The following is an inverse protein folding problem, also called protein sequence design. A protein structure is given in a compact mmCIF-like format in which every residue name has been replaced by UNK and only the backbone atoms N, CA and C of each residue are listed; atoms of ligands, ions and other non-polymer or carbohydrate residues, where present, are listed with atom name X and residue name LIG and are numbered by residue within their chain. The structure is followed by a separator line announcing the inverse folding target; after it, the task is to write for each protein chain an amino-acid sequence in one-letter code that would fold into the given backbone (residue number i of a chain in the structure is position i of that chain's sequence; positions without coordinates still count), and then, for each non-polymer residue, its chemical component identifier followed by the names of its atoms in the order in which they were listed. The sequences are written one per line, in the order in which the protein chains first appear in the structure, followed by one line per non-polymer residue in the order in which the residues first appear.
data_IF_128621144200
#
_entry.id   IF_128621144200
#
_cell.length_a   1.000
_cell.length_b   1.000
_cell.length_c   1.000
_cell.angle_alpha   90.00
_cell.angle_beta   90.00
_cell.angle_gamma   90.00
#
_symmetry.space_group_name_H-M   'P 1'
#
loop_
_entity.id
_entity.type
_entity.pdbx_description
1 polymer ?
#
# COMPACT_ATOMS: atom_id res chain seq x y z
N UNK A 1 -40.12 -10.73 -18.17
CA UNK A 1 -39.43 -12.28 -18.05
C UNK A 1 -37.95 -12.12 -19.24
N UNK A 2 -37.02 -10.99 -18.58
CA UNK A 2 -35.83 -11.13 -19.99
C UNK A 2 -35.00 -11.68 -19.26
N UNK A 3 -34.04 -12.59 -20.16
CA UNK A 3 -32.97 -13.25 -19.83
C UNK A 3 -31.77 -12.62 -19.43
N UNK A 4 -31.21 -12.60 -17.95
CA UNK A 4 -29.84 -12.12 -17.85
C UNK A 4 -28.77 -12.84 -18.05
N UNK A 5 -28.24 -12.57 -19.13
CA UNK A 5 -26.88 -12.75 -19.70
C UNK A 5 -26.14 -12.79 -18.77
N UNK A 6 -25.61 -13.82 -17.85
CA UNK A 6 -25.17 -13.89 -17.00
C UNK A 6 -23.54 -14.45 -17.83
N UNK A 7 -22.34 -12.71 -17.88
CA UNK A 7 -21.17 -13.26 -18.61
C UNK A 7 -20.39 -13.79 -17.49
N UNK A 8 -20.18 -14.52 -17.14
CA UNK A 8 -19.20 -15.41 -15.92
C UNK A 8 -17.64 -14.74 -16.15
N UNK A 9 -17.66 -13.92 -15.55
CA UNK A 9 -16.43 -12.93 -15.47
C UNK A 9 -15.14 -14.30 -15.70
N UNK A 10 -14.33 -13.70 -16.52
CA UNK A 10 -13.22 -14.46 -16.63
C UNK A 10 -12.25 -15.01 -15.37
N UNK A 11 -11.94 -16.21 -14.64
CA UNK A 11 -11.63 -17.06 -13.61
C UNK A 11 -10.22 -15.85 -13.43
N UNK A 12 -10.33 -15.01 -12.00
CA UNK A 12 -9.54 -14.19 -11.65
C UNK A 12 -8.21 -15.13 -11.36
N UNK A 13 -7.18 -14.41 -12.22
CA UNK A 13 -5.81 -15.12 -12.56
C UNK A 13 -5.49 -15.11 -10.91
N UNK A 14 -5.19 -16.59 -9.67
CA UNK A 14 -4.93 -15.77 -8.67
C UNK A 14 -3.36 -15.99 -8.51
N UNK A 15 -3.03 -14.74 -8.04
CA UNK A 15 -1.34 -14.25 -7.92
C UNK A 15 -0.81 -14.74 -6.46
N UNK A 16 0.01 -15.21 -6.44
CA UNK A 16 0.62 -16.19 -5.23
C UNK A 16 1.91 -14.33 -5.19
N UNK A 17 1.27 -14.40 -3.24
CA UNK A 17 1.86 -13.10 -3.05
C UNK A 17 3.65 -13.15 -2.71
N UNK A 18 4.04 -14.44 -3.33
CA UNK A 18 5.55 -14.36 -3.34
C UNK A 18 6.09 -14.13 -4.80
N UNK A 19 5.29 -14.19 -5.73
CA UNK A 19 5.76 -14.23 -7.11
C UNK A 19 6.33 -13.00 -7.40
N UNK A 20 7.10 -13.23 -8.51
CA UNK A 20 7.79 -11.68 -8.80
C UNK A 20 6.83 -10.98 -9.55
N UNK A 21 5.67 -11.52 -9.85
CA UNK A 21 4.69 -10.82 -10.79
C UNK A 21 3.83 -9.39 -9.83
N UNK A 22 4.10 -9.61 -8.78
CA UNK A 22 3.85 -8.77 -7.63
C UNK A 22 4.87 -7.88 -6.83
N UNK A 23 6.06 -9.10 -6.09
CA UNK A 23 6.79 -7.78 -5.66
C UNK A 23 7.48 -7.42 -6.04
N UNK A 24 7.96 -6.17 -5.64
CA UNK A 24 8.94 -5.27 -6.36
C UNK A 24 10.44 -6.15 -5.97
N UNK A 25 11.74 -5.85 -7.16
CA UNK A 25 12.81 -6.35 -6.85
C UNK A 25 13.47 -6.22 -5.27
N UNK A 26 13.16 -4.98 -5.29
CA UNK A 26 14.13 -4.35 -4.59
C UNK A 26 13.43 -4.56 -2.82
N UNK A 27 12.42 -5.12 -2.80
CA UNK A 27 11.84 -5.38 -1.42
C UNK A 27 12.49 -6.62 -0.67
N UNK A 28 12.76 -7.45 -1.28
CA UNK A 28 13.66 -8.20 -0.25
C UNK A 28 14.66 -7.85 0.18
N UNK A 29 16.17 -7.77 -0.74
CA UNK A 29 16.90 -6.75 -0.48
C UNK A 29 17.24 -5.82 0.56
N UNK A 30 15.90 -5.08 0.95
CA UNK A 30 15.94 -3.80 1.61
C UNK A 30 15.64 -4.24 2.90
N UNK A 31 14.73 -5.07 2.82
CA UNK A 31 14.03 -5.62 3.93
C UNK A 31 15.43 -6.53 4.76
N UNK A 32 16.40 -7.32 4.19
CA UNK A 32 17.31 -7.49 4.69
C UNK A 32 18.12 -7.03 4.82
N UNK A 33 18.37 -5.56 4.50
CA UNK A 33 19.23 -4.91 4.98
C UNK A 33 18.66 -3.92 6.52
N UNK A 34 17.70 -4.10 6.36
CA UNK A 34 16.64 -3.54 7.29
C UNK A 34 16.82 -4.00 8.79
N UNK A 35 16.59 -5.48 8.67
CA UNK A 35 16.76 -6.22 9.25
C UNK A 35 17.70 -6.60 9.77
N UNK A 36 18.98 -6.47 9.45
CA UNK A 36 20.89 -6.32 9.79
C UNK A 36 20.72 -4.94 10.61
N UNK A 37 20.42 -3.64 9.49
CA UNK A 37 20.36 -2.77 10.73
C UNK A 37 20.09 -2.60 12.51
N UNK A 38 18.95 -2.96 12.03
CA UNK A 38 18.00 -3.72 13.55
C UNK A 38 18.51 -4.25 14.21
N UNK A 39 19.72 -5.60 14.07
CA UNK A 39 20.17 -6.81 14.56
C UNK A 39 21.63 -5.90 15.58
N UNK A 40 22.28 -4.94 14.51
CA UNK A 40 23.31 -4.02 15.13
C UNK A 40 23.53 -3.25 15.49
N UNK A 41 21.96 -2.96 15.84
CA UNK A 41 21.06 -1.74 16.66
C UNK A 41 21.09 -2.44 18.13
N UNK A 42 20.98 -3.80 17.93
CA UNK A 42 20.60 -4.46 19.42
C UNK A 42 21.89 -5.23 19.83
N UNK A 43 22.82 -5.24 19.25
CA UNK A 43 24.36 -5.60 19.47
C UNK A 43 25.03 -4.75 19.84
N UNK A 44 24.56 -3.25 19.39
CA UNK A 44 25.33 -1.95 20.17
C UNK A 44 25.01 -1.69 21.39
N UNK A 45 23.62 -1.99 21.45
CA UNK A 45 23.18 -1.63 22.58
C UNK A 45 22.96 -2.56 23.96
N UNK A 46 23.50 -4.42 23.75
CA UNK A 46 24.25 -5.06 24.82
C UNK A 46 25.48 -5.03 25.16
N UNK A 47 26.22 -4.50 23.88
CA UNK A 47 28.08 -3.93 24.27
C UNK A 47 27.80 -2.53 25.66
N UNK A 48 27.78 -2.00 24.79
CA UNK A 48 26.97 -0.65 26.09
C UNK A 48 26.83 -0.97 27.56
N UNK A 49 25.46 -1.89 27.18
CA UNK A 49 25.18 -2.42 28.91
C UNK A 49 26.16 -3.05 29.22
N UNK A 50 26.90 -3.76 28.82
CA UNK A 50 28.20 -4.58 28.73
C UNK A 50 29.40 -3.75 29.76
N UNK A 51 29.10 -2.73 28.55
CA UNK A 51 30.41 -1.58 29.25
C UNK A 51 30.06 -0.83 30.37
N UNK A 52 29.27 -0.98 31.13
CA UNK A 52 28.50 -0.25 32.00
C UNK A 52 27.64 0.94 31.92
N UNK A 53 26.87 1.13 31.08
CA UNK A 53 26.05 2.43 30.13
C UNK A 53 24.71 1.63 30.03
N UNK A 54 23.98 2.56 30.71
CA UNK A 54 22.23 2.32 30.86
C UNK A 54 21.56 3.53 30.57
N UNK A 55 21.61 4.55 29.22
CA UNK A 55 21.08 5.49 28.48
C UNK A 55 19.72 4.98 28.51
N UNK A 56 19.21 5.64 28.27
CA UNK A 56 17.19 5.71 28.12
C UNK A 56 17.02 5.38 26.73
N UNK A 57 18.20 5.39 26.00
CA UNK A 57 18.26 5.16 24.32
C UNK A 57 17.85 3.81 24.24
N UNK A 58 19.34 3.30 24.81
CA UNK A 58 19.24 1.87 25.26
C UNK A 58 18.19 1.32 25.75
N UNK A 59 17.42 1.43 26.60
CA UNK A 59 16.20 0.83 27.41
C UNK A 59 14.69 0.94 26.56
N UNK A 60 14.91 2.33 25.35
CA UNK A 60 14.00 2.66 24.38
C UNK A 60 14.58 1.12 23.39
N UNK A 61 15.67 0.58 23.15
CA UNK A 61 15.92 -0.40 22.16
C UNK A 61 15.18 -1.70 22.22
N UNK A 62 16.02 -1.70 23.89
CA UNK A 62 15.41 -2.76 24.51
C UNK A 62 13.35 -3.46 24.28
N UNK A 63 13.08 -2.15 24.88
CA UNK A 63 11.35 -2.19 25.28
C UNK A 63 10.77 -1.91 23.71
N UNK A 64 11.41 -1.45 22.42
CA UNK A 64 10.91 -1.60 21.21
C UNK A 64 9.74 -3.04 20.62
N UNK A 65 10.23 -4.21 20.90
CA UNK A 65 9.27 -4.90 20.47
C UNK A 65 8.07 -5.12 21.72
N UNK A 66 8.03 -4.72 23.03
CA UNK A 66 6.64 -5.17 23.92
C UNK A 66 6.02 -3.84 23.66
N UNK A 67 7.24 -2.03 22.85
CA UNK A 67 6.03 -1.00 22.80
C UNK A 67 5.16 -1.62 21.46
N UNK A 68 5.62 -1.93 20.55
CA UNK A 68 5.30 -2.01 19.29
C UNK A 68 4.42 -2.94 19.34
N UNK A 69 4.34 -4.02 19.81
CA UNK A 69 3.42 -5.06 20.33
C UNK A 69 1.79 -4.05 20.74
N UNK A 70 2.21 -3.60 21.89
CA UNK A 70 1.17 -2.72 22.70
C UNK A 70 0.45 -1.63 21.76
N UNK A 71 1.45 -1.07 21.03
CA UNK A 71 1.01 -0.04 19.97
C UNK A 71 0.16 -0.99 18.88
N UNK A 72 0.72 -1.57 18.26
CA UNK A 72 -0.52 -2.67 17.16
C UNK A 72 -1.76 -3.43 18.01
N UNK A 73 -1.54 -3.71 19.23
CA UNK A 73 -2.40 -4.12 20.33
C UNK A 73 -3.55 -2.69 20.20
N UNK A 74 -3.08 -1.42 20.55
CA UNK A 74 -4.35 -0.70 20.62
C UNK A 74 -4.86 -0.26 19.21
N UNK A 75 -4.31 -0.27 18.30
CA UNK A 75 -4.55 -0.25 17.19
C UNK A 75 -5.82 -0.82 16.74
N UNK A 76 -5.59 -1.90 16.90
CA UNK A 76 -6.14 -3.27 16.39
C UNK A 76 -7.75 -2.94 17.47
N UNK A 77 -7.57 -3.23 18.76
CA UNK A 77 -8.68 -2.67 19.50
C UNK A 77 -9.77 -1.62 19.24
N UNK A 78 -9.08 -0.15 19.30
CA UNK A 78 -9.47 0.79 18.61
C UNK A 78 -10.19 0.82 17.64
N UNK A 79 -9.85 -0.03 16.51
CA UNK A 79 -10.80 0.39 15.45
C UNK A 79 -11.86 -0.89 15.52
N UNK A 80 -11.65 -1.77 16.78
CA UNK A 80 -12.98 -2.58 17.01
C UNK A 80 -14.02 -2.19 17.78
N UNK A 81 -13.51 -1.37 18.63
CA UNK A 81 -14.46 -0.44 19.54
C UNK A 81 -14.81 1.19 18.92
N UNK A 82 -14.18 1.94 17.96
CA UNK A 82 -14.87 2.91 17.59
C UNK A 82 -15.39 2.97 15.91
N UNK A 83 -14.75 1.51 15.48
CA UNK A 83 -14.97 1.34 14.05
C UNK A 83 -16.10 0.58 13.75
N UNK A 84 -17.00 1.05 12.37
CA UNK A 84 -17.95 -0.01 11.99
C UNK A 84 -17.31 -1.17 10.92
N UNK A 85 -17.70 -2.33 11.67
CA UNK A 85 -17.12 -3.76 10.62
C UNK A 85 -17.72 -3.59 9.47
N UNK A 86 -17.36 -4.13 8.56
CA UNK A 86 -17.90 -4.74 7.50
C UNK A 86 -18.22 -5.72 7.37
N UNK A 87 -19.31 -6.40 7.03
CA UNK A 87 -20.24 -7.43 6.83
C UNK A 87 -21.27 -7.62 6.18
N UNK A 88 -21.65 -8.75 5.28
CA UNK A 88 -22.79 -8.96 4.37
C UNK A 88 -23.65 -8.02 4.45
N UNK A 89 -24.15 -7.33 5.74
CA UNK A 89 -25.25 -6.79 5.49
C UNK A 89 -24.70 -5.01 5.99
N UNK A 90 -23.73 -4.84 6.42
CA UNK A 90 -23.33 -3.52 6.77
C UNK A 90 -22.14 -3.47 5.85
N UNK A 91 -22.27 -2.09 4.99
CA UNK A 91 -21.24 -1.90 4.13
C UNK A 91 -21.07 -3.14 3.07
N UNK A 92 -21.96 -3.99 2.24
CA UNK A 92 -21.77 -4.91 1.89
C UNK A 92 -21.10 -5.08 0.16
N UNK A 93 -21.32 -4.08 -0.27
CA UNK A 93 -20.00 -3.92 -1.19
C UNK A 93 -18.17 -4.33 -0.53
N UNK A 94 -18.36 -3.38 0.26
CA UNK A 94 -16.52 -2.81 0.75
C UNK A 94 -16.46 -4.29 1.30
N UNK A 95 -17.49 -4.86 2.13
CA UNK A 95 -17.10 -6.38 2.20
C UNK A 95 -16.85 -7.84 0.95
N UNK A 96 -17.84 -7.86 0.43
CA UNK A 96 -17.36 -8.44 -1.10
C UNK A 96 -16.53 -7.78 -1.57
N UNK A 97 -15.53 -6.69 -1.70
CA UNK A 97 -14.30 -6.26 -2.32
C UNK A 97 -12.81 -6.85 -1.45
N UNK A 98 -13.46 -6.93 -0.12
CA UNK A 98 -12.06 -7.09 0.79
C UNK A 98 -12.11 -8.73 0.88
N UNK A 99 -13.27 -9.60 0.57
CA UNK A 99 -13.35 -11.00 0.12
C UNK A 99 -12.96 -11.26 -1.47
N UNK A 100 -13.31 -10.50 -2.00
CA UNK A 100 -12.75 -10.82 -3.61
C UNK A 100 -11.10 -10.69 -3.55
N UNK A 101 -10.59 -9.39 -2.54
CA UNK A 101 -9.24 -9.58 -2.71
C UNK A 101 -8.69 -10.44 -2.19
N UNK A 102 -9.09 -10.68 -1.01
CA UNK A 102 -8.36 -11.82 -0.35
C UNK A 102 -8.49 -13.39 -0.86
N UNK A 103 -9.48 -14.15 -1.74
CA UNK A 103 -9.49 -14.71 -2.58
C UNK A 103 -8.54 -15.14 -3.79
N UNK A 104 -8.85 -13.86 -4.43
CA UNK A 104 -7.24 -13.59 -5.96
C UNK A 104 -6.17 -13.87 -5.07
N UNK A 105 -5.84 -13.54 -3.90
CA UNK A 105 -4.38 -13.02 -3.32
C UNK A 105 -3.75 -14.37 -2.82
N UNK A 106 -5.03 -15.41 -2.69
CA UNK A 106 -4.70 -16.68 -2.22
C UNK A 106 -4.83 -17.10 -0.40
N UNK A 107 -4.99 -15.63 0.00
CA UNK A 107 -5.32 -15.85 1.75
C UNK A 107 -6.67 -16.98 1.95
N UNK A 108 -6.11 -17.61 2.90
CA UNK A 108 -7.01 -18.76 3.58
C UNK A 108 -8.20 -18.01 3.98
N UNK A 109 -7.90 -17.00 4.47
CA UNK A 109 -9.28 -15.90 5.51
C UNK A 109 -8.84 -15.02 5.37
N UNK A 110 -10.11 -14.05 4.93
CA UNK A 110 -10.47 -12.74 4.60
C UNK A 110 -10.17 -12.14 6.00
N UNK A 111 -9.09 -10.79 5.68
CA UNK A 111 -8.86 -9.89 6.56
C UNK A 111 -10.27 -9.65 7.38
N UNK A 112 -10.28 -9.28 8.75
CA UNK A 112 -11.12 -7.81 9.10
C UNK A 112 -11.37 -6.71 8.68
N UNK A 113 -12.06 -6.07 8.52
CA UNK A 113 -12.84 -4.63 7.49
C UNK A 113 -13.74 -3.60 8.54
N UNK A 114 -13.16 -2.66 8.59
CA UNK A 114 -13.73 -1.36 9.24
C UNK A 114 -13.92 -0.57 8.41
N UNK A 115 -14.84 0.68 8.65
CA UNK A 115 -15.15 1.75 8.23
C UNK A 115 -14.71 2.82 9.37
N UNK A 116 -14.07 4.13 9.38
CA UNK A 116 -13.85 4.81 10.52
C UNK A 116 -13.70 6.06 9.96
N UNK A 117 -14.25 7.33 10.96
CA UNK A 117 -15.24 8.56 10.11
C UNK A 117 -13.29 9.56 10.10
N UNK A 118 -13.12 9.63 8.04
CA UNK A 118 -12.07 10.16 7.64
C UNK A 118 -11.97 12.20 8.47
N UNK A 119 -13.03 12.63 8.40
CA UNK A 119 -13.55 13.44 9.03
C UNK A 119 -12.50 14.62 7.65
N UNK A 120 -12.90 14.24 6.30
CA UNK A 120 -12.18 14.95 5.21
C UNK A 120 -10.95 14.57 4.91
N UNK A 121 -10.01 13.38 5.56
CA UNK A 121 -9.34 12.62 4.98
C UNK A 121 -9.64 11.72 4.25
N UNK A 122 -8.75 11.19 3.33
CA UNK A 122 -8.66 10.34 2.30
C UNK A 122 -7.70 9.69 2.71
N UNK A 123 -8.56 8.88 3.02
CA UNK A 123 -7.15 7.32 3.49
C UNK A 123 -7.82 5.63 3.81
N UNK A 124 -7.09 4.68 3.65
CA UNK A 124 -6.91 3.42 4.03
C UNK A 124 -5.41 2.76 4.08
N UNK A 125 -5.70 1.82 5.31
CA UNK A 125 -4.70 0.94 5.54
C UNK A 125 -4.87 -0.43 6.01
N UNK A 126 -4.05 -1.51 5.94
CA UNK A 126 -4.06 -2.51 6.77
C UNK A 126 -2.77 -2.67 7.26
N UNK A 127 -3.33 -3.22 8.52
CA UNK A 127 -2.55 -3.77 9.96
C UNK A 127 -2.71 -4.88 10.38
N UNK A 128 -2.17 -5.31 11.06
CA UNK A 128 -2.12 -6.70 11.89
C UNK A 128 -1.92 -6.74 13.49
N UNK A 129 -2.39 -7.63 14.22
CA UNK A 129 -1.91 -8.23 15.76
C UNK A 129 -2.25 -9.15 15.97
N UNK A 130 -0.99 -10.05 16.63
CA UNK A 130 -0.60 -11.62 16.60
C UNK A 130 -1.40 -12.05 15.01
N UNK A 131 -2.33 -13.34 14.77
CA UNK A 131 -2.97 -13.86 13.88
C UNK A 131 -3.57 -12.84 13.34
N UNK A 132 -4.39 -12.15 14.03
CA UNK A 132 -5.16 -11.13 13.23
C UNK A 132 -4.79 -10.12 12.34
N UNK A 133 -6.02 -10.04 10.95
CA UNK A 133 -5.28 -9.29 9.54
C UNK A 133 -6.76 -8.34 9.82
N UNK A 134 -6.61 -6.70 9.57
CA UNK A 134 -7.37 -6.15 9.70
C UNK A 134 -6.91 -5.10 8.15
N UNK A 135 -8.21 -4.58 7.75
CA UNK A 135 -7.89 -3.01 6.49
C UNK A 135 -9.22 -1.88 7.39
N UNK A 136 -8.65 -0.71 7.01
CA UNK A 136 -9.58 0.26 7.69
C UNK A 136 -9.76 1.20 6.10
N UNK A 137 -10.84 1.42 6.40
CA UNK A 137 -11.46 2.74 4.98
C UNK A 137 -11.96 3.58 5.35
N UNK A 138 -11.56 4.84 5.26
CA UNK A 138 -11.97 6.46 5.78
C UNK A 138 -13.32 6.50 5.44
N UNK A 139 -14.00 6.82 5.50
CA UNK A 139 -15.73 7.21 5.50
C UNK A 139 -15.77 7.92 4.13
N UNK A 140 -14.72 8.42 3.63
CA UNK A 140 -13.80 9.53 3.04
C UNK A 140 -14.08 8.92 1.45
N UNK A 141 -13.50 8.06 1.68
CA UNK A 141 -13.57 6.82 0.60
C UNK A 141 -14.95 6.51 -0.03
N UNK A 142 -16.13 6.64 0.58
CA UNK A 142 -17.45 6.68 0.09
C UNK A 142 -18.47 8.16 -0.28
N UNK A 143 -19.46 8.00 -1.36
CA UNK A 143 -20.14 8.89 -1.19
C UNK A 143 -21.12 8.42 -0.31
N UNK A 144 -22.03 9.79 -0.28
CA UNK A 144 -23.41 9.48 0.35
C UNK A 144 -24.31 8.94 0.35
N UNK A 145 -24.98 8.15 0.92
CA UNK A 145 -25.57 6.46 0.83
C UNK A 145 -24.52 5.48 0.41
N UNK A 146 -23.17 5.77 1.00
CA UNK A 146 -22.47 4.20 0.70
C UNK A 146 -22.01 3.95 -0.58
N UNK A 147 -22.61 3.98 -1.67
CA UNK A 147 -21.93 4.05 -2.95
C UNK A 147 -20.54 4.35 -3.22
N UNK A 148 -19.75 3.83 -3.54
CA UNK A 148 -18.30 4.31 -4.11
C UNK A 148 -18.25 5.66 -5.35
N UNK A 149 -18.10 6.58 -4.87
CA UNK A 149 -17.62 7.62 -6.29
C UNK A 149 -17.19 6.92 -7.18
N UNK A 150 -16.09 6.38 -7.25
CA UNK A 150 -15.22 5.87 -8.05
C UNK A 150 -15.10 4.21 -8.22
N UNK A 151 -15.99 3.27 -7.95
CA UNK A 151 -16.14 1.97 -7.94
C UNK A 151 -15.07 1.30 -7.75
N UNK A 152 -13.85 0.83 -9.11
CA UNK A 152 -12.90 0.44 -9.16
C UNK A 152 -11.90 1.48 -9.05
N UNK A 153 -11.45 2.54 -8.37
CA UNK A 153 -10.72 3.33 -7.72
C UNK A 153 -10.57 2.43 -6.27
N UNK A 154 -11.74 2.74 -5.53
CA UNK A 154 -12.12 1.94 -4.54
C UNK A 154 -11.35 0.38 -4.00
N UNK A 155 -11.61 -0.31 -5.37
CA UNK A 155 -11.80 -1.73 -5.44
C UNK A 155 -10.31 -2.07 -5.83
N UNK A 156 -9.55 -0.69 -6.32
CA UNK A 156 -8.38 -0.65 -6.69
C UNK A 156 -7.25 -0.53 -5.02
N UNK A 157 -7.86 0.48 -4.29
CA UNK A 157 -7.63 1.01 -3.07
C UNK A 157 -7.48 -0.02 -2.14
N UNK A 158 -8.71 -0.77 -2.20
CA UNK A 158 -8.76 -2.51 -1.22
C UNK A 158 -8.14 -3.49 -1.57
N UNK A 159 -7.77 -3.13 -3.13
CA UNK A 159 -7.00 -4.61 -3.10
C UNK A 159 -5.07 -4.13 -3.12
N UNK A 160 -4.55 -3.02 -2.60
CA UNK A 160 -3.83 -2.49 -2.40
C UNK A 160 -3.60 -2.78 -1.06
N UNK A 161 -4.81 -2.60 -0.20
CA UNK A 161 -4.54 -2.71 0.86
C UNK A 161 -4.39 -4.04 1.49
N UNK A 162 -5.68 -4.76 0.83
CA UNK A 162 -5.60 -6.46 1.27
C UNK A 162 -4.10 -6.86 0.71
N UNK A 163 -3.58 -6.61 0.20
CA UNK A 163 -2.37 -6.88 -0.86
C UNK A 163 -0.36 -6.50 -0.14
N UNK A 164 -0.83 -5.28 1.01
CA UNK A 164 -0.07 -5.64 2.15
C UNK A 164 -0.08 -6.30 3.02
N UNK A 165 -1.34 -6.68 3.32
CA UNK A 165 -1.64 -7.93 4.16
C UNK A 165 -1.05 -9.43 3.39
N UNK A 166 -1.75 -9.61 2.33
CA UNK A 166 -0.81 -10.62 1.58
C UNK A 166 0.31 -11.01 1.24
N UNK A 167 1.34 -9.57 1.02
CA UNK A 167 2.39 -10.00 1.21
C UNK A 167 3.34 -9.82 2.35
N UNK A 168 3.06 -10.13 3.56
CA UNK A 168 3.24 -9.65 4.67
C UNK A 168 3.52 -8.39 5.33
N UNK A 169 3.28 -7.43 4.97
CA UNK A 169 3.69 -6.32 5.49
C UNK A 169 3.26 -5.83 6.71
N UNK A 170 1.71 -6.45 7.16
CA UNK A 170 1.84 -6.84 8.19
C UNK A 170 1.87 -7.59 9.23
N UNK A 171 2.60 -7.47 8.53
CA UNK A 171 2.94 -8.71 9.93
C UNK A 171 4.18 -8.67 11.16
N UNK A 172 4.22 -8.89 12.28
CA UNK A 172 4.74 -8.43 13.47
C UNK A 172 6.38 -8.06 13.54
N UNK A 173 6.76 -9.67 13.09
CA UNK A 173 8.07 -9.49 13.07
C UNK A 173 8.88 -8.76 12.32
N UNK A 174 8.17 -8.81 11.20
CA UNK A 174 8.81 -7.92 9.62
C UNK A 174 8.92 -6.52 10.45
N UNK A 175 7.69 -5.98 11.10
CA UNK A 175 7.70 -4.38 11.84
C UNK A 175 8.98 -4.01 12.74
N UNK A 176 9.03 -5.26 13.59
CA UNK A 176 10.13 -5.24 14.77
C UNK A 176 11.65 -5.48 13.57
N UNK A 177 11.43 -6.70 12.79
CA UNK A 177 12.99 -6.57 12.17
C UNK A 177 13.66 -5.10 11.32
N UNK A 178 12.26 -4.27 10.84
CA UNK A 178 12.92 -3.24 10.34
C UNK A 178 12.76 -1.95 11.24
N UNK A 179 12.27 -2.48 12.33
CA UNK A 179 12.16 -0.85 13.09
C UNK A 179 13.51 0.45 13.44
N UNK A 180 14.70 -0.25 13.11
CA UNK A 180 15.73 0.79 13.58
C UNK A 180 15.76 1.53 11.96
N UNK A 181 15.66 0.42 10.89
CA UNK A 181 16.17 1.52 9.46
C UNK A 181 14.81 2.45 9.44
N UNK A 182 13.44 2.31 9.90
CA UNK A 182 12.93 3.84 9.75
C UNK A 182 13.61 4.96 10.46
N UNK A 183 14.44 5.22 11.45
CA UNK A 183 15.26 6.19 11.61
C UNK A 183 16.39 6.40 10.86
N UNK A 184 17.20 5.39 9.79
CA UNK A 184 18.09 5.57 8.83
C UNK A 184 17.16 6.40 7.84
N UNK A 185 17.81 7.43 7.50
CA UNK A 185 17.49 8.48 5.79
C UNK A 185 17.70 7.20 4.60
N UNK A 186 16.86 7.35 3.78
CA UNK A 186 17.12 6.18 2.59
C UNK A 186 16.64 5.39 2.91
N UNK A 187 17.08 4.23 4.11
CA UNK A 187 16.71 2.47 4.06
C UNK A 187 15.23 2.77 4.67
N UNK A 188 15.06 3.21 5.41
CA UNK A 188 13.69 3.04 5.79
C UNK A 188 12.81 3.44 4.74
N UNK A 189 12.83 4.26 4.07
CA UNK A 189 12.09 5.48 3.21
C UNK A 189 12.33 4.47 2.03
N UNK A 190 13.00 3.87 1.51
CA UNK A 190 13.59 2.79 0.36
C UNK A 190 12.45 1.49 0.07
N UNK A 191 12.55 1.01 1.57
CA UNK A 191 12.05 0.03 1.74
C UNK A 191 10.55 0.23 1.86
N UNK A 192 9.81 1.32 2.53
CA UNK A 192 8.49 1.53 1.99
C UNK A 192 8.10 1.78 0.91
N UNK A 193 8.83 2.44 -0.27
CA UNK A 193 8.10 2.74 -1.09
C UNK A 193 8.55 1.11 -1.82
N UNK A 194 9.35 0.54 -1.96
CA UNK A 194 9.05 -0.69 -2.74
C UNK A 194 7.88 -1.58 -2.19
N UNK A 195 7.94 -1.55 -0.60
CA UNK A 195 6.50 -2.42 -0.33
C UNK A 195 4.89 -1.76 -1.16
N UNK A 196 5.30 -0.36 -0.93
CA UNK A 196 4.01 0.49 -2.07
C UNK A 196 3.63 -0.01 -3.05
N UNK A 197 4.94 -0.10 -3.75
CA UNK A 197 4.64 -0.52 -5.55
C UNK A 197 4.49 -2.33 -5.74
N UNK A 198 4.69 -2.91 -4.26
CA UNK A 198 4.44 -4.74 -4.03
C UNK A 198 3.07 -4.22 -3.79
N UNK A 199 2.43 -3.48 -3.00
CA UNK A 199 0.94 -3.24 -3.03
C UNK A 199 -0.21 -2.55 -4.41
N UNK A 200 0.57 -1.41 -4.86
CA UNK A 200 0.23 -1.01 -5.83
C UNK A 200 -0.27 -2.50 -7.37
N UNK A 201 0.99 -3.01 -7.00
CA UNK A 201 0.98 -4.46 -8.25
C UNK A 201 -0.31 -4.96 -7.80
N UNK A 202 -0.95 -5.48 -6.45
CA UNK A 202 -1.51 -6.43 -6.04
C UNK A 202 -3.09 -5.65 -6.31
N UNK A 203 -3.08 -4.60 -5.94
CA UNK A 203 -3.99 -3.23 -6.51
C UNK A 203 -4.59 -3.55 -8.09
N UNK A 204 -3.72 -3.06 -8.44
CA UNK A 204 -3.64 -3.46 -9.94
C UNK A 204 -3.91 -4.69 -10.80
N UNK A 205 -3.64 -5.67 -10.03
CA UNK A 205 -4.14 -7.37 -10.25
C UNK A 205 -5.58 -7.53 -9.90
N UNK A 206 -6.19 -6.44 -9.04
CA UNK A 206 -7.51 -6.49 -8.48
C UNK A 206 -8.40 -5.71 -9.44
N UNK A 207 -7.98 -4.70 -9.66
CA UNK A 207 -8.65 -3.23 -10.61
C UNK A 207 -7.85 -2.62 -11.57
N UNK A 208 -7.32 -3.08 -12.76
CA UNK A 208 -6.61 -2.12 -13.55
C UNK A 208 -7.10 -0.85 -13.35
N UNK A 209 -8.48 -0.78 -14.29
CA UNK A 209 -9.26 0.28 -14.19
C UNK A 209 -9.15 0.99 -13.37
N UNK A 210 -9.08 0.75 -12.51
CA UNK A 210 -9.49 1.80 -10.76
C UNK A 210 -7.93 2.46 -10.55
N UNK A 211 -7.12 2.37 -11.54
CA UNK A 211 -5.67 2.76 -10.89
C UNK A 211 -5.38 4.03 -11.35
N UNK A 212 -6.00 4.85 -12.52
CA UNK A 212 -6.04 6.39 -13.21
C UNK A 212 -7.16 6.81 -11.69
N UNK A 213 -8.06 6.37 -11.11
CA UNK A 213 -9.04 6.89 -10.54
C UNK A 213 -8.62 7.21 -8.73
N UNK A 214 -7.76 5.96 -8.62
CA UNK A 214 -6.80 5.87 -7.16
C UNK A 214 -6.21 6.75 -7.39
N UNK A 215 -5.05 7.07 -8.68
CA UNK A 215 -3.65 8.51 -8.15
C UNK A 215 -4.87 9.94 -8.32
N UNK A 216 -6.13 9.61 -8.91
CA UNK A 216 -7.28 10.85 -8.91
C UNK A 216 -7.26 11.21 -7.59
N UNK A 217 -7.91 10.26 -7.13
CA UNK A 217 -8.67 10.66 -5.86
C UNK A 217 -7.42 10.70 -4.81
N UNK A 218 -5.76 10.47 -4.44
CA UNK A 218 -4.60 10.22 -3.81
C UNK A 218 -4.35 11.64 -4.27
N UNK A 219 -4.17 12.24 -5.71
CA UNK A 219 -3.79 13.35 -5.94
C UNK A 219 -4.45 14.63 -5.66
N UNK A 220 -5.75 14.55 -5.45
CA UNK A 220 -6.48 15.98 -5.86
C UNK A 220 -7.85 15.83 -4.80
N UNK A 221 -8.14 14.52 -4.31
CA UNK A 221 -9.32 14.46 -3.38
C UNK A 221 -10.30 13.48 -4.44
N UNK A 222 -11.75 13.19 -3.83
CA UNK A 222 -13.04 12.56 -3.90
C UNK A 222 -13.51 13.60 -5.01
N UNK A 223 -13.68 14.80 -4.73
CA UNK A 223 -14.62 15.69 -5.35
C UNK A 223 -13.71 16.30 -6.76
N UNK A 224 -11.96 16.41 -6.46
CA UNK A 224 -11.77 16.66 -8.10
C UNK A 224 -11.18 15.61 -9.03
N UNK A 225 -11.52 14.29 -8.59
CA UNK A 225 -10.77 13.48 -9.07
C UNK A 225 -10.68 13.61 -11.00
N UNK A 226 -12.22 13.66 -11.06
CA UNK A 226 -12.46 13.91 -12.56
C UNK A 226 -11.75 14.90 -13.37
N UNK A 227 -11.38 15.95 -12.84
CA UNK A 227 -10.14 16.59 -13.34
C UNK A 227 -8.81 16.13 -13.47
N UNK A 228 -8.48 15.52 -13.25
CA UNK A 228 -6.66 14.37 -13.04
C UNK A 228 -6.66 14.05 -13.99
N UNK A 229 -6.39 14.45 -15.33
CA UNK A 229 -5.41 13.35 -16.19
C UNK A 229 -4.47 12.38 -16.11
N UNK A 230 -4.63 11.16 -15.80
CA UNK A 230 -3.70 9.97 -15.16
C UNK A 230 -2.75 10.30 -16.41
N UNK A 231 -2.63 10.25 -17.59
CA UNK A 231 -1.58 10.06 -18.42
C UNK A 231 -0.11 11.70 -18.21
N UNK A 232 -1.28 12.70 -18.05
CA UNK A 232 -0.32 13.92 -17.67
C UNK A 232 0.12 13.94 -16.56
N UNK A 233 0.00 12.88 -15.60
CA UNK A 233 0.17 13.10 -14.19
C UNK A 233 1.50 11.94 -14.41
N UNK A 234 1.45 11.24 -15.46
CA UNK A 234 1.90 10.08 -15.13
C UNK A 234 3.54 10.31 -15.99
N UNK A 235 3.05 11.54 -17.44
CA UNK A 235 4.34 11.76 -17.99
C UNK A 235 5.43 12.91 -16.99
N UNK A 236 4.70 13.89 -15.95
CA UNK A 236 5.37 14.47 -15.15
C UNK A 236 6.54 13.69 -14.79
N UNK A 237 6.59 12.43 -14.71
CA UNK A 237 7.24 11.25 -14.10
C UNK A 237 9.24 11.34 -14.47
N UNK A 238 9.08 11.87 -16.00
CA UNK A 238 10.08 11.86 -16.69
C UNK A 238 10.24 13.49 -16.62
N UNK A 239 9.13 13.97 -17.33
CA UNK A 239 9.60 15.45 -17.18
C UNK A 239 10.18 16.46 -16.10
N UNK A 240 9.95 16.07 -14.86
CA UNK A 240 9.94 16.50 -13.58
C UNK A 240 11.39 15.91 -13.55
N UNK A 241 12.31 16.90 -13.27
CA UNK A 241 14.44 16.40 -13.25
C UNK A 241 14.90 17.54 -12.19
N UNK A 242 15.81 17.11 -12.03
CA UNK A 242 16.77 17.93 -11.32
C UNK A 242 16.64 17.45 -9.86
N UNK A 243 17.39 17.70 -9.02
CA UNK A 243 17.80 17.87 -7.11
C UNK A 243 16.68 17.69 -6.60
N UNK A 244 15.65 18.90 -6.45
CA UNK A 244 15.01 18.59 -5.52
C UNK A 244 13.57 17.74 -5.28
N UNK A 245 13.09 17.65 -6.70
CA UNK A 245 12.26 16.10 -7.06
C UNK A 245 12.76 14.95 -6.70
N UNK A 246 14.11 14.69 -7.12
CA UNK A 246 15.05 13.62 -6.31
C UNK A 246 15.20 13.25 -5.17
N UNK A 247 15.46 14.78 -4.10
CA UNK A 247 15.64 14.55 -2.76
C UNK A 247 14.44 14.30 -2.41
N UNK A 248 13.23 14.93 -2.62
CA UNK A 248 11.94 14.61 -2.07
C UNK A 248 11.12 13.32 -2.40
N UNK A 249 11.57 12.50 -3.08
CA UNK A 249 11.47 11.07 -3.42
C UNK A 249 12.08 10.42 -2.20
N UNK A 250 13.58 10.31 -2.17
CA UNK A 250 14.50 9.82 -1.60
C UNK A 250 13.94 10.05 0.56
N UNK A 251 13.32 11.18 0.67
CA UNK A 251 12.67 11.47 1.61
C UNK A 251 10.93 10.61 2.07
N UNK A 252 10.85 10.25 0.87
CA UNK A 252 9.16 10.06 0.89
C UNK A 252 8.92 8.33 1.18
N UNK A 253 8.05 8.26 2.43
CA UNK A 253 7.84 6.94 2.79
C UNK A 253 6.98 6.49 1.99
N UNK A 254 6.29 6.93 0.73
CA UNK A 254 5.43 6.25 -0.13
C UNK A 254 6.24 6.94 -1.81
N UNK A 255 5.99 5.92 -2.66
CA UNK A 255 6.28 6.59 -4.30
C UNK A 255 5.34 7.78 -4.24
N UNK A 256 6.61 8.99 -4.93
CA UNK A 256 6.03 10.13 -5.06
C UNK A 256 5.03 9.85 -6.24
N UNK A 257 3.84 10.70 -6.21
CA UNK A 257 2.57 10.27 -6.89
C UNK A 257 2.76 10.42 -8.39
N UNK A 258 3.95 11.16 -9.32
CA UNK A 258 3.71 11.09 -10.51
C UNK A 258 4.67 9.50 -10.60
N UNK A 259 5.65 9.01 -10.25
CA UNK A 259 6.60 8.19 -10.41
C UNK A 259 5.63 6.96 -10.28
N UNK A 260 4.43 6.66 -9.07
CA UNK A 260 3.30 5.94 -8.94
C UNK A 260 2.19 5.42 -10.32
N UNK A 261 1.55 7.00 -10.70
CA UNK A 261 1.32 7.17 -11.84
C UNK A 261 1.96 6.28 -13.08
N UNK A 262 3.48 6.46 -13.08
CA UNK A 262 4.19 5.85 -14.26
C UNK A 262 4.51 4.98 -14.00
N UNK A 263 4.42 4.56 -13.07
CA UNK A 263 4.81 2.77 -12.51
C UNK A 263 3.45 1.99 -12.75
N UNK A 264 2.22 2.64 -12.76
CA UNK A 264 0.77 2.07 -12.85
C UNK A 264 0.58 1.80 -14.08
N UNK A 265 0.92 3.17 -14.96
CA UNK A 265 0.85 3.24 -16.68
C UNK A 265 2.21 2.27 -17.71
N UNK A 266 2.62 2.06 -17.27
CA UNK A 266 4.26 1.13 -17.74
C UNK A 266 4.16 0.18 -16.98
N UNK A 267 3.59 -1.08 -17.19
CA UNK A 267 3.65 -2.50 -16.47
C UNK A 267 4.80 -2.96 -16.31
N UNK A 268 5.52 -2.89 -18.03
CA UNK A 268 6.65 -3.82 -18.04
C UNK A 268 8.00 -3.81 -17.25
N UNK A 269 8.02 -2.82 -16.32
CA UNK A 269 9.09 -2.74 -15.19
C UNK A 269 8.51 -2.49 -13.72
N UNK A 270 9.21 -3.31 -13.21
CA UNK A 270 9.24 -2.17 -11.29
C UNK A 270 9.09 -0.69 -11.34
N UNK A 271 8.46 -0.44 -10.39
CA UNK A 271 8.19 1.30 -9.65
C UNK A 271 9.61 2.04 -9.55
N UNK A 272 10.22 2.91 -10.20
CA UNK A 272 11.35 3.61 -9.74
C UNK A 272 11.79 3.98 -8.42
N UNK A 273 12.42 3.30 -7.65
CA UNK A 273 13.14 3.60 -6.72
C UNK A 273 14.00 4.69 -5.93
N UNK A 274 14.90 5.37 -7.05
CA UNK A 274 15.77 5.75 -6.40
C UNK A 274 16.23 7.45 -7.54
N UNK A 275 15.89 6.62 -8.96
CA UNK A 275 16.22 7.79 -10.17
C UNK A 275 14.27 7.61 -10.89
N UNK A 276 14.86 9.07 -11.38
CA UNK A 276 13.12 9.23 -12.60
C UNK A 276 13.47 8.06 -13.41
N UNK A 277 12.20 7.46 -14.09
CA UNK A 277 11.88 7.02 -15.20
C UNK A 277 12.59 8.06 -16.35
N UNK A 278 13.34 7.34 -17.28
CA UNK A 278 14.42 8.17 -18.17
C UNK A 278 13.97 8.37 -19.59
N UNK A 279 12.66 7.74 -19.80
CA UNK A 279 11.60 7.87 -21.33
C UNK A 279 10.04 7.59 -20.60
N UNK A 280 9.27 8.79 -21.45
CA UNK A 280 8.28 8.79 -21.74
C UNK A 280 7.27 7.35 -22.30
N UNK A 281 6.41 6.82 -21.66
CA UNK A 281 6.27 5.54 -21.94
C UNK A 281 4.12 5.93 -22.46
N UNK A 282 3.73 5.84 -23.68
CA UNK A 282 2.47 5.70 -23.83
C UNK A 282 1.86 4.25 -24.40
N UNK A 283 0.92 3.88 -24.42
CA UNK A 283 0.79 2.26 -24.59
C UNK A 283 0.36 2.40 -26.44
N UNK A 284 0.82 1.87 -26.87
CA UNK A 284 0.58 2.00 -28.30
C UNK A 284 -0.59 1.88 -29.02
N UNK A 285 -1.32 1.00 -28.39
CA UNK A 285 -2.87 0.57 -28.63
C UNK A 285 -3.69 1.83 -28.77
N UNK A 286 -3.67 3.46 -27.96
CA UNK A 286 -4.43 4.03 -27.72
C UNK A 286 -3.62 5.17 -29.12
N UNK A 287 -2.87 5.52 -29.34
CA UNK A 287 -2.07 5.98 -30.71
C UNK A 287 -2.86 6.00 -31.94
N UNK A 288 -2.98 4.78 -31.94
CA UNK A 288 -3.76 4.37 -33.38
C UNK A 288 -4.97 4.40 -33.56
N UNK A 289 -5.71 4.83 -32.12
CA UNK A 289 -7.37 5.06 -32.20
C UNK A 289 -7.94 6.72 -32.44
N UNK A 290 -6.71 7.45 -31.91
CA UNK A 290 -6.65 9.42 -32.67
C UNK A 290 -6.14 9.39 -34.09
N UNK A 291 -5.53 8.35 -34.66
CA UNK A 291 -5.04 8.77 -35.93
C UNK A 291 -5.67 8.62 -36.77
N UNK A 292 -7.09 7.92 -36.96
CA UNK A 292 -8.01 7.70 -37.76
C UNK A 292 -9.51 8.19 -37.53
#
# INVERSE_FOLDING_TARGET
MYPVNGQAAAPAVRVSPGSDAVRHPWEIPLLVLAVLTTVVTYVVAIVLIAAGDLSTWILVVLAAPILLFLARGQLYGSQQVNGIKMTPSQFPEGYRLVAEAAARFGMKTPPDAYVVLGNGRINAFASGHGFRRFVVVYSDLFEVGGQAREPDALAFIIGHEVGHIAAGHASYWRQWGQFASNYIPVIGSSLSRSMEYTADNFGFHMRPQGAPGAMGVLGAGKYLVGLVGFDELADRATLESGFFPWFVNILSSHPVLTWRAAALRNRTHSGHLFFRPGQLYRNQALTTAQSN
#
